data_IF_558566029363
#
_entry.id   IF_558566029363
#
_cell.length_a   1.000
_cell.length_b   1.000
_cell.length_c   1.000
_cell.angle_alpha   90.00
_cell.angle_beta   90.00
_cell.angle_gamma   90.00
#
_symmetry.space_group_name_H-M   'P 1'
#
loop_
_entity.id
_entity.type
_entity.pdbx_description
1 polymer ?
#
# COMPACT_ATOMS: atom_id res chain seq x y z
N UNK A 1 -20.25 9.44 -7.29
CA UNK A 1 -20.34 8.10 -7.66
C UNK A 1 -20.64 7.53 -9.08
N UNK A 2 -21.97 7.86 -9.17
CA UNK A 2 -23.05 7.20 -10.26
C UNK A 2 -22.02 7.49 -12.12
N UNK A 3 -21.61 8.73 -11.96
CA UNK A 3 -20.78 9.23 -13.11
C UNK A 3 -19.42 8.47 -13.28
N UNK A 4 -19.04 8.17 -12.24
CA UNK A 4 -17.64 7.09 -12.12
C UNK A 4 -17.64 5.78 -12.31
N UNK A 5 -18.68 4.94 -11.37
CA UNK A 5 -18.09 3.64 -11.36
C UNK A 5 -20.00 2.84 -12.15
N UNK A 6 -21.06 3.79 -12.13
CA UNK A 6 -22.29 2.76 -12.84
C UNK A 6 -21.93 3.04 -14.09
N UNK A 7 -21.90 1.62 -14.99
CA UNK A 7 -21.74 1.21 -16.29
C UNK A 7 -22.89 1.91 -17.16
N UNK A 8 -24.45 2.49 -16.87
CA UNK A 8 -25.06 3.02 -17.81
C UNK A 8 -25.32 4.57 -17.77
N UNK A 9 -24.66 4.80 -16.48
CA UNK A 9 -24.91 6.44 -16.39
C UNK A 9 -23.72 7.08 -16.13
N UNK A 10 -22.35 6.56 -16.49
CA UNK A 10 -20.98 7.37 -16.42
C UNK A 10 -20.01 6.33 -17.08
N UNK A 11 -18.72 6.81 -16.39
CA UNK A 11 -17.53 5.61 -17.56
C UNK A 11 -17.35 4.61 -17.23
N UNK A 12 -18.54 4.07 -15.81
CA UNK A 12 -18.13 2.80 -15.57
C UNK A 12 -17.09 2.24 -15.33
N UNK A 13 -15.64 2.82 -14.55
CA UNK A 13 -14.76 2.34 -13.70
C UNK A 13 -14.64 1.23 -12.89
N UNK A 14 -14.29 0.29 -13.23
CA UNK A 14 -14.11 -1.03 -12.75
C UNK A 14 -12.89 -1.77 -11.97
N UNK A 15 -12.11 -0.42 -11.47
CA UNK A 15 -11.28 -1.58 -10.44
C UNK A 15 -10.85 0.14 -9.63
N UNK A 16 -11.74 -0.21 -8.22
CA UNK A 16 -11.32 0.69 -6.99
C UNK A 16 -9.82 0.16 -5.99
N UNK A 17 -8.85 1.38 -6.41
CA UNK A 17 -7.94 1.54 -6.06
C UNK A 17 -7.76 1.83 -4.39
N UNK A 18 -7.56 0.94 -3.46
CA UNK A 18 -7.31 1.47 -2.01
C UNK A 18 -6.38 0.95 -1.16
N UNK A 19 -5.44 2.48 -0.62
CA UNK A 19 -4.41 3.19 0.18
C UNK A 19 -4.71 2.73 1.93
N UNK A 20 -4.08 1.55 1.91
CA UNK A 20 -3.72 1.28 3.20
C UNK A 20 -2.81 2.23 4.06
N UNK A 21 -3.13 3.48 4.86
CA UNK A 21 -2.21 4.42 4.98
C UNK A 21 -1.11 3.84 6.03
N UNK A 22 -0.03 4.70 6.16
CA UNK A 22 0.56 4.16 6.97
C UNK A 22 0.94 4.78 8.95
N UNK A 23 -0.37 6.17 8.59
CA UNK A 23 -0.48 6.70 9.91
C UNK A 23 0.94 7.61 10.18
N UNK A 24 0.94 8.88 9.95
CA UNK A 24 2.25 9.49 9.87
C UNK A 24 2.37 10.48 11.49
N UNK A 25 3.56 10.93 11.82
CA UNK A 25 3.73 10.99 13.23
C UNK A 25 3.83 12.64 12.89
N UNK A 26 3.10 13.58 14.01
CA UNK A 26 3.11 15.00 13.95
C UNK A 26 4.64 15.66 14.44
N UNK A 27 5.10 14.87 15.05
CA UNK A 27 6.51 15.34 15.33
C UNK A 27 7.54 15.23 14.29
N UNK A 28 7.49 14.29 13.83
CA UNK A 28 8.43 13.60 12.60
C UNK A 28 8.22 14.25 11.20
N UNK A 29 6.83 13.95 10.87
CA UNK A 29 5.99 14.39 9.62
C UNK A 29 5.63 15.86 9.96
N UNK A 30 5.60 16.68 10.48
CA UNK A 30 5.38 18.06 10.41
C UNK A 30 4.48 18.42 9.04
N UNK A 31 4.65 18.49 7.55
CA UNK A 31 4.75 19.05 6.72
C UNK A 31 3.42 18.25 6.54
N UNK A 32 2.99 17.18 6.52
CA UNK A 32 1.33 16.60 6.61
C UNK A 32 0.65 17.07 7.55
N UNK A 33 0.86 18.24 8.41
CA UNK A 33 -0.28 19.06 9.63
C UNK A 33 -0.45 20.26 8.30
N UNK A 34 0.06 20.23 7.20
CA UNK A 34 -0.17 21.42 6.51
C UNK A 34 -1.77 21.65 5.56
N UNK A 35 -2.49 22.20 5.44
CA UNK A 35 -4.03 22.27 4.84
C UNK A 35 -3.04 21.73 3.04
N UNK A 36 -2.57 22.16 2.40
CA UNK A 36 -1.90 22.00 1.59
C UNK A 36 -1.32 20.05 1.18
N UNK A 37 -1.05 19.24 2.32
CA UNK A 37 -0.73 17.94 2.21
C UNK A 37 -1.31 17.09 3.11
N UNK A 38 -2.10 17.57 4.29
CA UNK A 38 -2.55 16.56 5.33
C UNK A 38 -3.46 15.41 4.27
N UNK A 39 -4.16 15.46 3.34
CA UNK A 39 -4.77 14.70 2.72
C UNK A 39 -4.02 13.71 1.70
N UNK A 40 -2.32 13.81 1.95
CA UNK A 40 -1.40 12.99 1.26
C UNK A 40 -1.03 11.55 2.03
N UNK A 41 -1.33 12.23 3.63
CA UNK A 41 -0.73 10.73 4.69
C UNK A 41 -2.14 10.45 5.13
N UNK A 42 -2.50 9.34 4.75
CA UNK A 42 -3.86 8.64 5.34
C UNK A 42 -3.51 8.36 6.27
N UNK A 43 -4.73 8.41 7.52
CA UNK A 43 -4.54 7.24 8.29
C UNK A 43 -4.44 5.93 8.80
N UNK A 44 -3.73 5.08 8.78
CA UNK A 44 -3.43 3.78 9.24
C UNK A 44 -4.11 2.93 10.15
N UNK A 45 -4.61 2.12 10.41
CA UNK A 45 -5.24 1.14 11.08
C UNK A 45 -4.53 0.88 11.94
N UNK A 46 -3.43 1.34 12.50
CA UNK A 46 -2.36 1.24 13.60
C UNK A 46 -1.46 2.52 14.15
N UNK A 47 -2.41 2.94 14.67
CA UNK A 47 -1.37 4.38 15.20
C UNK A 47 -0.28 4.70 15.99
N UNK A 48 0.06 3.50 16.73
CA UNK A 48 1.00 3.38 17.80
C UNK A 48 1.50 1.73 18.02
N UNK A 49 2.76 1.74 18.11
CA UNK A 49 3.64 0.58 17.66
C UNK A 49 2.92 -0.28 19.58
N UNK A 50 2.57 -1.54 19.15
CA UNK A 50 2.21 -2.39 19.85
C UNK A 50 0.50 -2.04 20.76
N UNK A 51 0.06 -1.21 20.48
CA UNK A 51 -1.10 -0.57 20.23
C UNK A 51 -2.56 -1.09 19.49
N UNK A 52 -3.97 -1.00 20.28
CA UNK A 52 -4.52 -1.83 19.20
C UNK A 52 -5.11 -0.88 17.67
N UNK A 53 -5.57 -2.00 17.12
CA UNK A 53 -6.02 -1.51 15.97
C UNK A 53 -7.22 -0.47 16.08
N UNK A 54 -7.63 0.54 14.94
CA UNK A 54 -8.51 1.54 15.19
C UNK A 54 -9.00 1.37 13.96
N UNK A 55 -10.00 0.52 13.53
CA UNK A 55 -10.99 -0.12 12.65
C UNK A 55 -11.65 1.16 12.04
N UNK A 56 -11.71 2.27 13.09
CA UNK A 56 -12.57 3.26 12.79
C UNK A 56 -11.86 4.58 11.59
N UNK A 57 -10.66 4.10 11.32
CA UNK A 57 -9.54 5.08 10.42
C UNK A 57 -10.01 4.61 9.19
N UNK A 58 -9.64 5.87 8.26
CA UNK A 58 -9.96 6.04 6.84
C UNK A 58 -11.37 5.83 6.49
N UNK A 59 -12.58 5.77 7.35
CA UNK A 59 -13.63 6.09 7.18
C UNK A 59 -14.17 6.84 5.90
N UNK A 60 -13.43 7.76 5.10
CA UNK A 60 -13.39 8.77 3.38
C UNK A 60 -13.26 7.69 2.52
N UNK A 61 -12.13 7.12 2.87
CA UNK A 61 -11.80 6.44 1.94
C UNK A 61 -12.65 4.94 1.50
N UNK A 62 -12.58 4.53 2.77
CA UNK A 62 -13.40 3.13 2.96
C UNK A 62 -14.97 3.39 2.11
N UNK A 63 -16.17 4.58 2.87
CA UNK A 63 -16.95 4.74 1.90
C UNK A 63 -17.39 5.25 0.35
N UNK A 64 -16.25 5.52 -0.25
CA UNK A 64 -16.04 5.85 -1.70
C UNK A 64 -15.53 4.64 -2.10
N UNK A 65 -14.75 3.68 -1.63
CA UNK A 65 -14.55 2.41 -1.77
C UNK A 65 -15.63 1.10 -1.93
N UNK A 66 -16.91 1.26 -0.67
CA UNK A 66 -18.02 0.61 -0.72
C UNK A 66 -18.93 1.21 -1.73
N UNK A 67 -18.67 2.38 -2.16
CA UNK A 67 -20.07 2.95 -2.88
C UNK A 67 -19.93 2.52 -5.04
N UNK A 68 -18.51 2.30 -4.96
CA UNK A 68 -18.08 1.73 -5.79
C UNK A 68 -18.35 0.04 -6.33
N UNK A 69 -18.54 -0.30 -5.20
CA UNK A 69 -18.67 -1.89 -4.82
C UNK A 69 -20.11 -1.79 -5.72
N UNK A 70 -20.94 -0.91 -4.36
CA UNK A 70 -22.31 -0.82 -4.88
C UNK A 70 -22.91 -0.72 -6.23
N UNK A 71 -22.00 -0.30 -6.87
CA UNK A 71 -22.03 0.07 -8.37
C UNK A 71 -21.14 -1.01 -9.27
N UNK A 72 -20.80 -1.86 -8.80
CA UNK A 72 -20.74 -3.81 -9.24
C UNK A 72 -19.30 -3.19 -9.93
N UNK A 73 -17.86 -2.43 -9.30
CA UNK A 73 -16.90 -2.63 -9.82
C UNK A 73 -16.52 -3.82 -9.50
N UNK A 74 -15.92 -4.23 -10.81
CA UNK A 74 -15.31 -5.48 -10.67
C UNK A 74 -13.96 -6.06 -9.87
N UNK A 75 -13.22 -5.24 -9.55
CA UNK A 75 -11.78 -5.98 -8.64
C UNK A 75 -12.20 -4.34 -7.77
N UNK A 76 -11.20 -4.76 -6.65
CA UNK A 76 -10.53 -4.04 -6.02
C UNK A 76 -9.25 -4.37 -5.42
N UNK A 77 -8.27 -3.03 -5.70
CA UNK A 77 -7.00 -3.78 -5.17
C UNK A 77 -6.42 -2.48 -4.07
N UNK A 78 -6.02 -3.58 -2.96
CA UNK A 78 -4.89 -2.76 -1.58
C UNK A 78 -3.46 -2.45 -2.60
N UNK A 79 -3.44 -1.06 -1.97
CA UNK A 79 -1.92 -0.96 -1.65
C UNK A 79 -1.55 0.16 -0.42
N UNK A 80 -0.57 -0.27 -0.18
CA UNK A 80 0.37 0.79 0.78
C UNK A 80 1.42 0.93 -0.10
N UNK A 81 2.14 2.36 0.46
CA UNK A 81 2.58 3.65 0.07
C UNK A 81 3.95 3.45 0.70
N UNK A 82 3.65 3.46 2.16
CA UNK A 82 4.04 3.47 3.08
C UNK A 82 3.94 2.64 4.61
N UNK A 83 5.15 1.89 4.90
CA UNK A 83 4.90 1.58 6.34
C UNK A 83 4.42 2.50 7.28
N UNK A 84 3.87 2.10 8.55
CA UNK A 84 3.43 2.71 9.81
C UNK A 84 4.64 3.60 10.38
N UNK A 85 4.67 4.86 11.01
CA UNK A 85 6.05 5.16 11.28
C UNK A 85 6.33 4.93 12.19
N UNK A 86 5.67 4.43 13.03
CA UNK A 86 6.90 3.49 14.41
C UNK A 86 7.52 1.74 13.28
N UNK A 87 7.12 1.89 12.13
CA UNK A 87 7.82 1.24 12.13
C UNK A 87 9.16 1.38 10.46
N UNK A 88 8.92 2.82 10.26
CA UNK A 88 9.98 3.21 9.78
C UNK A 88 11.37 3.51 10.29
N UNK A 89 12.60 3.87 9.86
CA UNK A 89 13.86 4.14 10.02
C UNK A 89 13.97 5.63 10.56
N UNK A 90 12.87 6.45 9.48
CA UNK A 90 13.23 7.99 9.77
C UNK A 90 11.91 8.54 11.05
N UNK A 91 11.31 7.63 11.32
CA UNK A 91 10.12 7.67 11.81
C UNK A 91 9.06 8.73 11.09
N UNK A 92 9.36 9.23 9.62
CA UNK A 92 8.61 9.79 8.73
C UNK A 92 8.35 8.59 8.09
N UNK A 93 6.74 8.83 7.80
CA UNK A 93 6.12 8.20 6.35
C UNK A 93 6.73 8.37 4.90
N UNK A 94 7.08 9.59 4.98
CA UNK A 94 7.62 9.98 3.62
C UNK A 94 8.47 9.39 2.97
N UNK A 95 9.98 8.96 3.73
CA UNK A 95 10.85 8.25 3.28
C UNK A 95 12.10 8.70 4.40
N UNK A 96 12.86 7.67 3.83
CA UNK A 96 14.05 8.01 4.41
C UNK A 96 15.24 8.84 4.73
N UNK A 97 15.98 8.84 5.65
CA UNK A 97 16.97 10.54 5.35
C UNK A 97 18.05 10.21 5.03
N UNK A 98 18.26 9.63 3.79
CA UNK A 98 18.35 9.54 2.58
C UNK A 98 18.06 8.69 1.21
N UNK A 99 18.05 9.08 -0.14
CA UNK A 99 17.90 8.81 -1.21
C UNK A 99 18.33 7.16 -1.22
N UNK A 100 17.61 6.45 -2.09
CA UNK A 100 17.14 5.12 -2.42
C UNK A 100 17.90 4.14 -0.87
N UNK A 101 17.68 4.81 0.06
CA UNK A 101 17.14 3.82 0.99
C UNK A 101 15.97 3.19 1.29
N UNK A 102 16.15 2.10 2.02
CA UNK A 102 14.81 1.25 2.57
C UNK A 102 14.68 2.04 3.87
N UNK A 103 12.81 2.44 4.01
CA UNK A 103 12.81 3.45 5.26
C UNK A 103 11.85 2.49 5.78
N UNK A 104 11.96 0.96 5.65
CA UNK A 104 11.11 -0.13 6.56
C UNK A 104 12.58 -0.71 7.59
N UNK A 105 12.42 -0.57 8.67
CA UNK A 105 13.29 -0.90 9.38
C UNK A 105 13.41 -2.97 8.87
N UNK A 106 14.58 -3.05 9.34
CA UNK A 106 15.07 -4.43 8.74
C UNK A 106 13.94 -5.33 9.66
N UNK A 107 13.99 -5.52 11.20
CA UNK A 107 12.99 -5.80 12.01
C UNK A 107 12.20 -6.39 11.37
N UNK A 108 11.36 -4.94 10.59
CA UNK A 108 9.76 -5.14 10.48
C UNK A 108 9.13 -5.97 9.41
N UNK A 109 10.17 -6.42 8.28
CA UNK A 109 9.57 -7.35 6.90
C UNK A 109 8.47 -7.62 7.09
N UNK A 110 8.40 -8.86 7.97
CA UNK A 110 7.47 -9.74 8.11
C UNK A 110 6.28 -8.90 9.01
N UNK A 111 6.36 -8.34 9.85
CA UNK A 111 5.56 -7.71 10.91
C UNK A 111 4.91 -6.36 9.61
N UNK A 112 4.97 -5.89 9.22
CA UNK A 112 4.64 -5.13 8.19
C UNK A 112 3.80 -5.68 7.49
N UNK A 113 4.31 -7.01 6.61
CA UNK A 113 3.05 -7.77 6.00
C UNK A 113 2.22 -8.23 6.72
N UNK A 114 2.08 -8.77 8.00
CA UNK A 114 1.26 -9.18 9.01
C UNK A 114 -0.04 -8.07 9.22
N UNK A 115 0.45 -6.50 9.28
CA UNK A 115 0.02 -5.24 9.10
C UNK A 115 -0.90 -5.40 8.09
N UNK A 116 -0.23 -5.46 6.81
CA UNK A 116 -1.06 -5.75 5.50
C UNK A 116 -2.34 -6.51 5.32
N UNK A 117 -1.73 -7.54 6.03
CA UNK A 117 -2.99 -9.03 5.94
C UNK A 117 -3.80 -8.98 6.76
N UNK A 118 -3.53 -7.87 8.19
CA UNK A 118 -4.66 -8.40 9.23
C UNK A 118 -5.95 -7.06 8.37
N UNK A 119 -5.40 -5.83 8.25
CA UNK A 119 -6.51 -5.31 7.52
C UNK A 119 -7.10 -5.65 6.43
N UNK A 120 -6.40 -6.22 5.16
CA UNK A 120 -7.53 -7.17 4.22
C UNK A 120 -8.14 -8.35 4.96
N UNK A 121 -8.09 -8.58 6.33
CA UNK A 121 -8.98 -9.69 6.91
C UNK A 121 -9.95 -8.91 7.72
N UNK A 122 -9.53 -7.94 8.05
CA UNK A 122 -10.83 -7.15 8.44
C UNK A 122 -11.92 -6.79 7.68
N UNK A 123 -11.50 -6.08 6.86
CA UNK A 123 -12.33 -5.75 5.46
C UNK A 123 -13.17 -7.18 4.81
N UNK A 124 -12.61 -7.76 4.85
CA UNK A 124 -12.84 -8.87 4.45
C UNK A 124 -14.29 -9.74 5.37
N UNK A 125 -14.00 -9.42 6.90
CA UNK A 125 -14.82 -10.31 7.62
C UNK A 125 -15.94 -9.45 8.80
N UNK A 126 -15.67 -8.15 8.25
CA UNK A 126 -16.25 -6.69 8.95
C UNK A 126 -17.36 -6.06 7.61
N UNK A 127 -16.52 -5.65 6.68
CA UNK A 127 -17.29 -5.38 5.72
C UNK A 127 -17.50 -5.86 4.36
N UNK A 128 -17.52 -7.30 4.65
CA UNK A 128 -17.83 -7.98 3.20
C UNK A 128 -16.83 -7.64 2.14
N UNK A 129 -15.48 -7.02 2.28
CA UNK A 129 -14.89 -6.80 0.95
C UNK A 129 -13.78 -7.55 0.58
N UNK A 130 -13.81 -8.53 -0.50
CA UNK A 130 -12.84 -9.04 -0.96
C UNK A 130 -11.91 -8.19 -1.93
N UNK A 131 -10.39 -8.38 -1.89
CA UNK A 131 -9.57 -7.39 -2.28
C UNK A 131 -8.97 -8.62 -3.00
N UNK A 132 -8.98 -7.98 -4.26
CA UNK A 132 -8.11 -8.88 -5.62
C UNK A 132 -7.06 -9.09 -5.64
N UNK A 133 -6.10 -7.84 -5.38
CA UNK A 133 -4.64 -7.69 -5.09
C UNK A 133 -4.64 -6.83 -4.27
N UNK A 134 -3.25 -7.26 -3.53
CA UNK A 134 -2.60 -6.33 -2.22
C UNK A 134 -0.97 -6.60 -3.05
N UNK A 135 -0.80 -4.73 -3.13
CA UNK A 135 0.33 -4.20 -3.52
C UNK A 135 1.07 -3.74 -2.21
N UNK A 136 2.14 -4.12 -1.91
CA UNK A 136 2.93 -4.09 -0.67
C UNK A 136 3.76 -2.81 -0.67
N UNK A 137 3.75 -2.17 -1.60
CA UNK A 137 4.60 -0.78 -1.92
C UNK A 137 3.92 -0.05 -3.29
N UNK A 138 3.94 1.06 -2.93
CA UNK A 138 4.09 2.34 -4.49
C UNK A 138 5.88 3.03 -4.68
N UNK A 139 5.88 3.15 -5.99
CA UNK A 139 7.10 3.00 -6.69
C UNK A 139 8.35 3.14 -5.59
N UNK A 140 8.28 1.83 -5.56
CA UNK A 140 9.56 1.04 -4.65
C UNK A 140 10.89 1.12 -5.29
N UNK A 141 10.93 1.56 -6.69
CA UNK A 141 12.27 1.10 -7.17
C UNK A 141 12.55 2.10 -7.70
N UNK A 142 12.22 3.69 -7.52
CA UNK A 142 13.02 4.81 -8.01
C UNK A 142 13.57 5.45 -6.77
N UNK A 143 13.66 5.12 -5.85
CA UNK A 143 14.63 5.67 -4.94
C UNK A 143 14.83 6.99 -4.14
N UNK A 144 13.09 7.80 -4.64
CA UNK A 144 13.42 9.11 -4.23
C UNK A 144 12.44 9.54 -2.95
N UNK A 145 12.05 8.79 -2.37
CA UNK A 145 11.68 8.35 -0.95
C UNK A 145 12.26 8.66 0.28
N UNK A 146 11.94 10.58 0.21
CA UNK A 146 12.94 11.17 1.61
C UNK A 146 12.41 11.54 2.46
N UNK A 147 12.51 11.74 3.79
CA UNK A 147 12.11 12.45 4.73
C UNK A 147 11.52 14.00 4.74
N UNK A 148 10.47 14.14 5.17
CA UNK A 148 9.63 15.98 5.14
C UNK A 148 9.45 15.52 3.16
N UNK A 149 9.31 14.46 2.61
CA UNK A 149 8.41 14.38 1.41
C UNK A 149 6.60 14.65 1.80
N UNK A 150 6.12 15.16 0.46
CA UNK A 150 4.52 15.38 0.45
C UNK A 150 3.68 14.94 0.32
N UNK A 151 4.61 13.45 0.46
CA UNK A 151 3.57 12.17 0.06
C UNK A 151 4.44 10.73 0.58
N UNK A 152 3.40 10.09 1.48
CA UNK A 152 3.90 8.99 1.83
C UNK A 152 4.77 8.16 0.65
N UNK A 153 6.12 7.17 1.29
CA UNK A 153 6.54 6.44 0.61
C UNK A 153 7.78 5.63 1.12
N UNK A 154 8.11 4.64 0.47
CA UNK A 154 9.25 3.76 1.10
C UNK A 154 10.06 3.04 -0.20
N UNK A 155 10.96 3.54 -0.31
CA UNK A 155 11.83 2.98 -1.47
C UNK A 155 12.59 2.01 -1.47
N UNK A 156 12.82 0.74 -1.93
CA UNK A 156 13.20 -0.77 -1.82
C UNK A 156 14.45 -0.83 -3.20
N UNK A 157 15.35 -1.50 -2.58
CA UNK A 157 16.34 -1.84 -3.75
C UNK A 157 15.21 -3.46 -3.62
N UNK A 158 16.18 -4.27 -5.35
CA UNK A 158 15.16 -5.55 -5.82
C UNK A 158 15.16 -6.70 -4.89
N UNK A 159 16.29 -6.55 -4.45
CA UNK A 159 16.44 -7.74 -2.59
C UNK A 159 15.46 -7.23 -1.90
N UNK A 160 15.30 -6.20 -1.24
CA UNK A 160 14.39 -5.87 -0.01
C UNK A 160 12.62 -5.92 -0.43
N UNK A 161 12.53 -5.79 -2.08
CA UNK A 161 11.02 -5.80 -2.39
C UNK A 161 10.77 -7.14 -2.67
N UNK A 162 11.77 -8.16 -3.15
CA UNK A 162 11.64 -9.79 -3.10
C UNK A 162 11.40 -10.21 -1.26
N UNK A 163 12.14 -9.97 -0.67
CA UNK A 163 11.77 -10.44 0.62
C UNK A 163 10.36 -9.54 0.68
N UNK A 164 9.66 -8.45 0.94
CA UNK A 164 8.63 -8.07 1.06
C UNK A 164 7.71 -8.71 0.52
N UNK A 165 7.67 -8.78 -1.07
CA UNK A 165 6.66 -9.49 -1.36
C UNK A 165 6.54 -10.97 -1.04
N UNK A 166 7.41 -12.01 -0.58
CA UNK A 166 7.81 -13.67 -0.15
C UNK A 166 6.80 -13.27 1.45
N UNK A 167 7.13 -12.36 1.74
CA UNK A 167 6.91 -12.30 3.12
C UNK A 167 5.17 -11.94 3.57
N UNK A 168 4.85 -10.98 2.07
CA UNK A 168 3.17 -11.28 2.08
C UNK A 168 2.30 -12.25 1.32
N UNK A 169 3.30 -12.87 0.57
CA UNK A 169 2.66 -14.36 -0.13
C UNK A 169 2.34 -15.64 0.75
N UNK A 170 3.62 -15.24 1.49
CA UNK A 170 3.19 -16.05 2.60
C UNK A 170 2.32 -16.06 3.90
N UNK A 171 2.00 -15.01 4.46
CA UNK A 171 1.16 -14.31 5.21
C UNK A 171 -0.67 -14.86 4.42
N UNK A 172 -0.75 -13.67 3.36
CA UNK A 172 -1.83 -14.06 2.85
C UNK A 172 -2.25 -15.93 2.66
N UNK A 173 -1.47 -16.82 2.27
CA UNK A 173 -1.58 -18.25 2.50
C UNK A 173 -1.84 -18.58 3.75
N UNK A 174 -1.04 -18.07 4.72
CA UNK A 174 -1.10 -18.72 6.35
C UNK A 174 -2.65 -18.61 7.06
N UNK A 175 -2.81 -17.07 6.26
CA UNK A 175 -4.18 -15.99 6.75
C UNK A 175 -5.43 -17.34 5.81
N UNK A 176 -5.31 -17.71 4.90
CA UNK A 176 -6.38 -18.33 4.18
C UNK A 176 -6.85 -17.82 3.26
N UNK A 177 -6.40 -16.24 2.91
CA UNK A 177 -7.16 -15.06 1.85
C UNK A 177 -6.81 -15.40 0.95
N UNK A 178 -8.08 -15.24 0.14
CA UNK A 178 -8.20 -15.30 -1.04
C UNK A 178 -7.61 -14.10 -1.89
N UNK A 179 -7.08 -12.88 -1.56
CA UNK A 179 -6.32 -12.01 -2.00
C UNK A 179 -4.66 -12.77 -2.60
N UNK A 180 -4.45 -11.80 -4.11
CA UNK A 180 -3.06 -12.10 -4.38
C UNK A 180 -2.27 -10.98 -4.12
N UNK A 181 -0.85 -11.57 -4.40
CA UNK A 181 -0.05 -10.38 -4.37
C UNK A 181 0.55 -9.63 -5.80
N UNK A 182 0.05 -8.46 -6.04
CA UNK A 182 0.78 -7.69 -7.44
C UNK A 182 1.86 -6.50 -6.65
N UNK A 183 2.45 -6.30 -7.54
CA UNK A 183 3.64 -4.94 -7.22
C UNK A 183 4.43 -4.98 -8.97
N UNK A 184 5.60 -4.14 -9.16
CA UNK A 184 6.06 -3.73 -8.01
C UNK A 184 5.62 -2.20 -8.13
N UNK A 185 4.57 -1.60 -8.49
CA UNK A 185 3.94 -0.39 -8.75
C UNK A 185 5.43 0.82 -8.73
N UNK A 186 6.13 0.35 -9.52
CA UNK A 186 6.87 1.68 -10.04
C UNK A 186 6.70 2.11 -11.38
N UNK A 187 7.09 2.97 -11.85
CA UNK A 187 7.13 3.43 -13.23
C UNK A 187 8.03 2.43 -14.06
N UNK A 188 7.01 2.74 -15.46
CA UNK A 188 7.90 1.73 -16.17
C UNK A 188 9.23 1.79 -16.69
N UNK A 189 9.52 2.67 -16.85
CA UNK A 189 11.18 2.69 -17.12
C UNK A 189 11.59 1.99 -15.77
N UNK A 190 11.69 2.32 -14.43
CA UNK A 190 12.47 2.04 -13.62
C UNK A 190 11.60 0.00 -13.19
N UNK A 191 10.88 0.01 -13.54
CA UNK A 191 10.73 -1.93 -13.73
C UNK A 191 11.15 -2.29 -14.54
N UNK A 192 11.26 -2.00 -16.00
CA UNK A 192 12.07 -2.60 -16.98
C UNK A 192 13.47 -2.56 -16.42
N UNK A 193 13.68 -1.56 -15.97
CA UNK A 193 15.46 -1.37 -15.57
C UNK A 193 15.94 -2.35 -14.52
N UNK A 194 14.58 -2.37 -13.61
CA UNK A 194 14.65 -4.04 -12.20
C UNK A 194 14.09 -5.16 -12.51
N UNK A 195 13.45 -5.60 -13.84
CA UNK A 195 12.83 -6.66 -13.44
C UNK A 195 13.92 -8.21 -13.73
N UNK A 196 14.89 -7.96 -14.75
CA UNK A 196 15.74 -9.08 -14.54
C UNK A 196 16.52 -9.33 -13.10
N UNK A 197 16.49 -8.31 -12.22
CA UNK A 197 16.88 -8.59 -10.93
C UNK A 197 15.97 -9.73 -9.58
N UNK A 198 14.84 -10.03 -10.45
CA UNK A 198 14.01 -10.04 -9.74
C UNK A 198 13.67 -11.85 -10.36
N UNK A 199 13.62 -12.72 -8.97
CA UNK A 199 13.50 -14.36 -9.49
C UNK A 199 12.54 -14.78 -10.29
N UNK A 200 12.61 -15.70 -10.76
CA UNK A 200 11.78 -15.81 -12.10
C UNK A 200 10.15 -16.47 -11.05
N UNK A 201 10.47 -17.07 -10.22
CA UNK A 201 9.36 -17.94 -8.71
C UNK A 201 8.54 -16.37 -8.50
N UNK A 202 9.43 -15.54 -8.26
CA UNK A 202 8.49 -14.29 -7.79
C UNK A 202 7.68 -13.58 -8.73
N UNK A 203 8.04 -13.35 -9.90
CA UNK A 203 7.57 -12.97 -10.90
C UNK A 203 6.12 -14.11 -11.38
N UNK A 204 6.31 -15.15 -11.08
CA UNK A 204 5.41 -16.06 -11.04
C UNK A 204 4.09 -16.18 -10.30
N UNK A 205 4.87 -15.87 -9.06
CA UNK A 205 4.08 -15.59 -8.03
C UNK A 205 3.03 -14.24 -7.81
N UNK A 206 3.31 -13.68 -8.55
CA UNK A 206 2.38 -12.55 -8.93
C UNK A 206 1.11 -12.40 -9.85
N UNK A 207 -0.18 -11.94 -9.06
CA UNK A 207 -1.10 -12.21 -10.14
C UNK A 207 -1.12 -11.17 -11.18
N UNK A 208 -0.37 -10.08 -11.17
CA UNK A 208 0.28 -8.65 -12.04
C UNK A 208 1.00 -8.32 -11.60
N UNK A 209 1.35 -7.87 -12.37
CA UNK A 209 2.41 -6.59 -12.54
C UNK A 209 2.23 -5.45 -12.49
N UNK A 210 1.75 -4.44 -11.97
CA UNK A 210 1.45 -3.06 -11.79
C UNK A 210 2.57 -2.14 -12.46
N UNK A 211 2.62 -0.83 -12.65
CA UNK A 211 3.34 -0.24 -13.34
C UNK A 211 2.94 1.35 -13.52
N UNK A 212 3.20 2.59 -13.13
CA UNK A 212 3.27 3.69 -13.44
C UNK A 212 3.18 4.37 -14.73
N UNK A 213 2.49 5.08 -15.25
CA UNK A 213 2.89 5.80 -16.76
C UNK A 213 4.17 7.02 -16.67
N UNK A 214 4.87 7.24 -17.81
CA UNK A 214 5.73 8.62 -17.79
C UNK A 214 5.13 9.57 -17.53
#
# INVERSE_FOLDING_TARGET
MDLLFDKAKGIGLNLARYHIGGTFNASNSPQFLTAAWETRALPGFRPQPNGPYDWTADRRQRRTMLAALDRNVDEVEAVSYSPPWWMTVSGDTAGAAEMNQCNLKPEFFQAYTEYQAAVIEHYRTHWNVTFSTMNPANEALEGWWLQGHRQEGCSFNPQELTTLINHLSATLKKRKLPTKVAGFDSFVGATLRFTYKFPAALKAGLLRLSVHGL
#
